data_IF_266157221412
#
_entry.id   IF_266157221412
#
_cell.length_a   1.000
_cell.length_b   1.000
_cell.length_c   1.000
_cell.angle_alpha   90.00
_cell.angle_beta   90.00
_cell.angle_gamma   90.00
#
_symmetry.space_group_name_H-M   'P 1'
#
loop_
_entity.id
_entity.type
_entity.pdbx_description
1 polymer ?
#
# COMPACT_ATOMS: atom_id res chain seq x y z
N UNK A 1 0.91 -0.52 -5.37
CA UNK A 1 -0.62 -1.69 -4.86
C UNK A 1 -0.39 -2.87 -4.20
N UNK A 2 -0.49 -3.11 -3.11
CA UNK A 2 -0.21 -4.45 -2.25
C UNK A 2 -1.98 -5.10 -2.22
N UNK A 3 -1.87 -6.68 -2.91
CA UNK A 3 -2.95 -7.29 -2.46
C UNK A 3 -2.35 -8.60 -1.25
N UNK A 4 -3.73 -8.92 -0.46
CA UNK A 4 -3.11 -10.04 0.41
C UNK A 4 -4.37 -10.98 0.31
N UNK A 5 -3.91 -12.33 -0.02
CA UNK A 5 -4.69 -13.37 -0.24
C UNK A 5 -4.59 -13.84 0.82
N UNK A 6 -5.77 -14.36 2.03
CA UNK A 6 -5.76 -14.36 3.44
C UNK A 6 -6.20 -15.93 3.71
N UNK A 7 -6.46 -16.35 2.51
CA UNK A 7 -7.07 -18.09 2.52
C UNK A 7 -5.78 -18.67 2.32
N UNK A 8 -5.00 -17.87 1.39
CA UNK A 8 -3.37 -19.05 0.75
C UNK A 8 -1.90 -17.88 1.34
N UNK A 9 -2.87 -16.99 2.39
CA UNK A 9 -1.72 -16.82 2.97
C UNK A 9 -0.18 -15.64 2.38
N UNK A 10 -1.17 -14.99 0.98
CA UNK A 10 0.12 -14.82 -0.10
C UNK A 10 -0.05 -13.24 -0.25
N UNK A 11 0.80 -12.71 -0.37
CA UNK A 11 1.41 -11.32 -0.24
C UNK A 11 1.74 -10.81 -1.99
N UNK A 12 0.96 -9.81 -2.53
CA UNK A 12 1.41 -9.82 -4.37
C UNK A 12 1.45 -8.31 -4.03
N UNK A 13 2.53 -7.59 -4.71
CA UNK A 13 3.06 -6.56 -5.45
C UNK A 13 2.33 -6.39 -6.69
N UNK A 14 1.37 -5.98 -7.09
CA UNK A 14 0.36 -5.57 -8.23
C UNK A 14 0.76 -4.53 -8.76
N UNK A 15 1.23 -3.36 -8.30
CA UNK A 15 1.70 -2.65 -9.50
C UNK A 15 2.81 -1.59 -8.61
N UNK A 16 3.25 -0.55 -9.63
CA UNK A 16 4.41 0.66 -8.80
C UNK A 16 4.39 1.83 -9.56
N UNK A 17 4.71 2.71 -8.58
CA UNK A 17 4.39 3.98 -9.18
C UNK A 17 5.80 4.86 -8.03
N UNK A 18 6.44 5.66 -8.92
CA UNK A 18 7.66 6.12 -8.51
C UNK A 18 8.23 7.57 -9.84
N UNK A 19 8.62 8.51 -9.18
CA UNK A 19 7.97 9.51 -10.11
C UNK A 19 8.82 10.77 -9.04
N UNK A 20 10.01 11.37 -9.49
CA UNK A 20 11.00 12.24 -8.98
C UNK A 20 10.79 13.83 -8.94
N UNK A 21 10.86 14.84 -7.97
CA UNK A 21 10.36 15.96 -8.31
C UNK A 21 9.43 16.61 -8.62
N UNK A 22 7.79 15.91 -8.17
CA UNK A 22 6.46 15.90 -8.89
C UNK A 22 5.72 16.59 -7.11
N UNK A 23 4.78 17.13 -7.63
CA UNK A 23 3.57 17.72 -6.55
C UNK A 23 3.23 16.66 -5.60
N UNK A 24 2.64 16.83 -4.77
CA UNK A 24 1.42 15.67 -3.89
C UNK A 24 -0.02 15.68 -4.91
N UNK A 25 -0.24 16.30 -5.59
CA UNK A 25 -1.44 16.26 -6.55
C UNK A 25 -1.39 15.04 -7.65
N UNK A 26 -0.22 15.48 -8.46
CA UNK A 26 0.10 14.25 -9.42
C UNK A 26 0.64 13.20 -8.84
N UNK A 27 1.15 12.60 -7.73
CA UNK A 27 1.44 11.57 -6.75
C UNK A 27 -0.16 11.19 -6.84
N UNK A 28 -1.19 12.10 -5.97
CA UNK A 28 -2.19 11.25 -5.52
C UNK A 28 -3.16 11.20 -6.95
N UNK A 29 -3.32 11.84 -7.52
CA UNK A 29 -3.89 11.52 -8.86
C UNK A 29 -3.77 10.01 -9.59
N UNK A 30 -2.50 10.19 -9.69
CA UNK A 30 -1.48 8.77 -10.26
C UNK A 30 -2.19 7.54 -9.39
N UNK A 31 -1.78 7.55 -7.94
CA UNK A 31 -2.45 6.55 -6.94
C UNK A 31 -4.23 6.64 -7.12
N UNK A 32 -5.56 7.55 -7.25
CA UNK A 32 -6.04 7.44 -7.20
C UNK A 32 -7.35 6.38 -8.71
N UNK A 33 -6.58 6.46 -9.61
CA UNK A 33 -6.55 5.59 -10.67
C UNK A 33 -6.55 3.79 -10.15
N UNK A 34 -5.87 3.65 -9.48
CA UNK A 34 -6.06 2.27 -8.48
C UNK A 34 -7.25 1.95 -8.07
N UNK A 35 -7.88 2.59 -7.10
CA UNK A 35 -8.96 2.16 -6.37
C UNK A 35 -8.96 2.64 -5.23
N UNK A 36 -9.81 3.05 -4.39
CA UNK A 36 -9.92 3.74 -3.32
C UNK A 36 -9.42 3.00 -1.74
N UNK A 37 -7.95 2.24 -1.83
CA UNK A 37 -7.55 1.03 -0.80
C UNK A 37 -6.66 2.07 0.35
N UNK A 38 -6.71 1.40 1.55
CA UNK A 38 -5.90 2.12 2.80
C UNK A 38 -4.48 2.47 2.47
N UNK A 39 -4.03 3.49 2.26
CA UNK A 39 -2.49 3.89 2.26
C UNK A 39 -1.93 3.86 2.93
N UNK A 40 -0.39 2.71 3.53
CA UNK A 40 0.37 3.04 4.57
C UNK A 40 1.19 4.03 4.65
N UNK A 41 2.09 4.48 5.46
CA UNK A 41 2.78 5.61 5.41
C UNK A 41 3.84 5.75 6.46
N UNK A 42 4.97 6.17 5.95
CA UNK A 42 6.29 6.55 7.06
C UNK A 42 6.29 7.67 8.31
N UNK A 43 6.83 7.19 9.16
CA UNK A 43 6.66 7.74 10.35
C UNK A 43 7.20 9.64 9.85
N UNK A 44 8.08 9.57 9.15
CA UNK A 44 9.06 10.59 8.79
C UNK A 44 7.45 11.51 8.17
N UNK A 45 6.03 10.88 7.98
CA UNK A 45 5.02 11.94 7.16
C UNK A 45 4.17 12.10 7.96
N UNK A 46 4.35 12.53 9.83
CA UNK A 46 4.48 13.75 10.41
C UNK A 46 5.48 15.03 10.01
N UNK A 47 6.29 14.94 9.45
CA UNK A 47 6.60 16.22 9.03
C UNK A 47 6.35 17.36 7.90
N UNK A 48 6.12 18.59 8.50
CA UNK A 48 5.39 19.24 7.64
C UNK A 48 6.47 20.01 6.38
N UNK A 49 5.05 20.30 5.01
CA UNK A 49 5.80 20.41 4.31
C UNK A 49 6.32 22.25 4.70
N UNK A 50 7.05 23.00 3.92
CA UNK A 50 7.82 23.96 4.12
C UNK A 50 7.20 24.96 3.83
N UNK A 51 5.90 24.78 3.15
CA UNK A 51 5.30 25.67 2.07
C UNK A 51 3.76 26.13 2.82
N UNK A 52 3.42 24.42 3.32
CA UNK A 52 1.91 24.88 3.36
C UNK A 52 1.71 24.51 5.18
N UNK A 53 2.29 23.98 6.01
CA UNK A 53 2.55 23.99 7.46
C UNK A 53 1.93 22.19 7.80
N UNK A 54 1.76 22.13 6.83
CA UNK A 54 0.35 21.12 6.80
C UNK A 54 1.48 19.57 6.95
N UNK A 55 1.16 18.95 7.69
CA UNK A 55 1.76 16.75 7.89
C UNK A 55 1.55 16.27 6.42
N UNK A 56 2.48 15.79 6.00
CA UNK A 56 2.41 15.55 4.18
C UNK A 56 1.49 14.23 4.20
N UNK A 57 0.98 13.69 5.27
CA UNK A 57 -0.13 12.69 4.74
C UNK A 57 -1.09 13.29 5.25
N UNK A 58 -1.49 14.40 5.57
CA UNK A 58 -3.02 15.50 5.42
C UNK A 58 -3.20 15.95 4.22
N UNK A 59 -1.62 16.10 3.82
CA UNK A 59 -1.35 16.74 2.03
C UNK A 59 -2.30 16.05 1.15
N UNK A 60 -1.86 14.12 1.41
CA UNK A 60 -2.33 13.18 0.50
C UNK A 60 -3.84 12.87 0.74
N UNK A 61 -3.85 13.11 2.41
CA UNK A 61 -5.26 12.71 2.75
C UNK A 61 -6.21 13.50 1.51
N UNK A 62 -6.10 15.25 2.00
CA UNK A 62 -6.69 16.35 1.46
C UNK A 62 -6.72 16.35 0.12
N UNK A 63 -5.78 15.29 -1.11
CA UNK A 63 -6.45 14.92 -2.04
C UNK A 63 -6.64 13.55 -2.61
N UNK A 64 -7.39 13.25 -1.41
CA UNK A 64 -8.55 11.90 -1.77
C UNK A 64 -7.99 10.69 -1.43
N UNK A 65 -6.49 10.35 -1.16
CA UNK A 65 -6.01 9.24 -0.97
C UNK A 65 -6.23 8.51 0.52
N UNK A 66 -7.08 7.36 0.85
CA UNK A 66 -7.54 7.00 1.82
C UNK A 66 -6.63 6.71 3.14
N UNK A 67 -5.32 7.27 3.05
CA UNK A 67 -4.10 7.78 4.22
C UNK A 67 -4.78 6.85 5.79
N UNK A 68 -3.92 5.87 6.33
CA UNK A 68 -4.26 5.23 7.90
C UNK A 68 -3.98 6.22 8.52
N UNK A 69 -5.06 6.42 9.96
CA UNK A 69 -4.77 7.55 10.61
C UNK A 69 -3.61 7.73 11.28
N UNK A 70 -2.65 6.49 11.28
CA UNK A 70 -1.11 6.22 11.65
C UNK A 70 -0.39 6.03 10.53
N UNK A 71 0.88 6.21 11.48
CA UNK A 71 2.20 5.44 10.36
C UNK A 71 2.36 4.29 10.70
N UNK A 72 3.24 3.70 9.94
CA UNK A 72 3.54 2.16 9.97
C UNK A 72 4.15 1.63 10.63
N UNK A 73 3.43 0.66 11.60
CA UNK A 73 4.54 0.20 12.94
C UNK A 73 3.99 -1.87 12.38
N UNK A 74 5.10 -2.11 13.27
CA UNK A 74 5.24 -3.34 13.64
C UNK A 74 4.18 -4.33 13.95
N UNK A 75 3.64 -6.09 14.12
CA UNK A 75 2.60 -6.21 14.83
C UNK A 75 2.68 -6.12 16.41
N UNK A 76 3.76 -6.52 16.89
CA UNK A 76 3.96 -6.13 17.91
C UNK A 76 4.36 -4.54 18.46
N UNK A 77 4.26 -3.69 17.53
CA UNK A 77 4.55 -2.00 17.77
C UNK A 77 6.03 -1.67 17.21
N UNK A 78 6.16 -0.54 17.64
CA UNK A 78 7.16 0.15 16.89
C UNK A 78 7.33 0.68 15.62
N UNK A 79 8.66 1.14 15.17
CA UNK A 79 8.62 0.85 13.26
C UNK A 79 10.45 0.75 12.97
N UNK A 80 10.73 -0.75 13.87
CA UNK A 80 11.76 -0.94 13.32
C UNK A 80 11.67 -1.58 11.78
N UNK A 81 13.41 -0.91 11.07
CA UNK A 81 13.14 -2.04 9.58
C UNK A 81 13.20 -3.20 9.69
N UNK A 82 14.02 -3.74 10.63
CA UNK A 82 14.98 -5.41 10.56
C UNK A 82 13.62 -6.66 10.57
N UNK A 83 13.21 -6.03 11.50
CA UNK A 83 11.72 -7.36 11.65
C UNK A 83 11.15 -7.62 10.15
N UNK A 84 10.21 -6.62 9.81
CA UNK A 84 9.70 -6.71 8.36
C UNK A 84 10.91 -6.93 7.31
N UNK A 85 11.71 -6.93 7.49
CA UNK A 85 12.76 -7.27 6.52
C UNK A 85 12.60 -8.93 6.64
N UNK A 86 13.36 -9.26 7.34
CA UNK A 86 13.70 -10.96 7.97
C UNK A 86 12.19 -11.37 7.56
N UNK A 87 11.13 -10.70 8.01
CA UNK A 87 9.50 -11.30 7.81
C UNK A 87 9.62 -11.62 6.27
N UNK A 88 9.84 -10.52 5.49
CA UNK A 88 9.02 -10.57 3.94
C UNK A 88 10.15 -11.56 3.33
N UNK A 89 11.61 -11.44 3.62
CA UNK A 89 12.71 -12.31 2.98
C UNK A 89 11.90 -14.22 3.35
N UNK A 90 11.90 -14.68 4.61
CA UNK A 90 11.05 -15.50 5.00
C UNK A 90 9.88 -15.95 3.96
N UNK A 91 8.63 -14.50 3.91
CA UNK A 91 7.84 -15.28 2.83
C UNK A 91 8.10 -15.16 1.43
N UNK A 92 9.12 -14.73 0.78
CA UNK A 92 9.46 -15.16 -0.46
C UNK A 92 10.54 -16.57 -0.53
N UNK A 93 11.02 -16.73 1.03
CA UNK A 93 11.45 -18.24 0.37
C UNK A 93 10.79 -19.03 0.25
N UNK A 94 9.40 -18.81 1.50
CA UNK A 94 8.18 -19.84 1.55
C UNK A 94 7.42 -20.12 0.25
N UNK A 95 7.90 -18.84 -0.86
CA UNK A 95 6.68 -18.08 -1.95
C UNK A 95 4.98 -18.13 -1.90
N UNK A 96 5.15 -16.81 -0.74
CA UNK A 96 4.05 -16.80 0.19
C UNK A 96 4.12 -15.02 -0.08
N UNK A 97 5.57 -14.53 -0.90
CA UNK A 97 5.51 -13.19 -1.66
C UNK A 97 5.85 -13.36 -2.59
N UNK A 98 5.03 -12.56 -3.69
CA UNK A 98 4.78 -12.47 -4.99
C UNK A 98 4.82 -10.95 -5.69
N UNK A 99 5.80 -10.92 -6.39
CA UNK A 99 5.85 -9.33 -7.43
C UNK A 99 5.47 -9.84 -8.69
N UNK A 100 4.71 -8.88 -9.41
CA UNK A 100 4.55 -9.35 -10.47
C UNK A 100 5.16 -8.51 -11.34
N UNK A 101 5.11 -9.44 -12.46
CA UNK A 101 6.92 -9.24 -13.63
C UNK A 101 7.08 -8.38 -14.34
N UNK A 102 5.94 -7.23 -14.24
CA UNK A 102 5.93 -5.65 -14.77
C UNK A 102 6.82 -4.65 -14.17
N UNK A 103 6.39 -5.25 -12.69
CA UNK A 103 7.36 -4.33 -11.81
C UNK A 103 9.12 -4.11 -11.87
N UNK A 104 9.43 -3.52 -13.14
CA UNK A 104 10.69 -3.46 -13.07
C UNK A 104 11.68 -2.74 -12.37
N UNK A 105 10.70 -1.33 -11.93
CA UNK A 105 11.53 -0.15 -11.01
C UNK A 105 11.81 -1.28 -9.68
N UNK A 106 10.99 -2.19 -9.33
CA UNK A 106 10.88 -2.86 -7.54
C UNK A 106 12.35 -3.43 -7.96
N UNK A 107 13.00 -4.41 -9.02
CA UNK A 107 13.25 -5.43 -9.37
C UNK A 107 14.96 -4.23 -9.25
N UNK A 108 14.65 -3.21 -10.08
CA UNK A 108 15.74 -2.70 -9.99
C UNK A 108 16.44 -2.00 -8.59
N UNK A 109 15.15 -1.61 -7.75
CA UNK A 109 15.77 -1.74 -6.68
C UNK A 109 16.76 -2.71 -5.75
N UNK A 110 15.35 -3.70 -5.91
CA UNK A 110 15.84 -5.09 -4.86
C UNK A 110 17.12 -5.41 -5.47
N UNK A 111 17.66 -5.30 -6.86
CA UNK A 111 19.46 -5.87 -7.39
C UNK A 111 20.48 -5.10 -6.82
N UNK A 112 20.17 -3.90 -6.45
CA UNK A 112 21.31 -2.50 -5.12
C UNK A 112 21.08 -3.16 -4.30
N UNK A 113 19.99 -3.38 -3.09
CA UNK A 113 19.29 -3.44 -1.81
C UNK A 113 20.52 -4.42 -1.02
N UNK A 114 21.15 -3.76 -0.29
CA UNK A 114 22.42 -4.50 0.18
C UNK A 114 22.64 -4.29 1.84
N UNK A 115 23.61 -4.77 2.35
CA UNK A 115 24.12 -4.08 3.74
C UNK A 115 25.67 -3.85 3.58
N UNK A 116 26.17 -2.73 4.73
CA UNK A 116 27.61 -2.38 4.80
C UNK A 116 27.72 -2.43 6.19
N UNK A 117 28.52 -3.30 6.57
CA UNK A 117 29.02 -3.02 8.28
C UNK A 117 27.89 -3.45 8.55
N UNK A 118 26.81 -5.03 8.46
CA UNK A 118 25.62 -5.23 8.85
C UNK A 118 25.09 -4.09 9.09
N UNK A 119 24.84 -3.03 8.82
CA UNK A 119 23.52 -2.16 8.61
C UNK A 119 23.09 -2.31 6.98
N UNK A 120 21.48 -2.11 6.67
CA UNK A 120 21.41 -1.57 5.62
C UNK A 120 21.65 -0.51 5.02
N UNK A 121 21.83 -0.42 3.63
CA UNK A 121 22.23 0.79 2.87
C UNK A 121 21.34 1.20 2.54
N UNK A 122 20.62 2.74 3.29
CA UNK A 122 19.68 3.39 2.94
C UNK A 122 19.47 4.34 1.53
N UNK A 123 19.76 3.30 0.53
CA UNK A 123 20.10 4.52 -0.40
C UNK A 123 19.18 3.49 -1.78
N UNK A 124 18.48 4.41 -2.82
CA UNK A 124 17.36 4.22 -3.59
C UNK A 124 16.97 2.60 -3.09
N UNK A 125 15.97 2.99 -2.20
CA UNK A 125 15.34 2.25 -1.09
C UNK A 125 13.54 2.76 -1.30
N UNK A 126 13.07 3.63 -1.69
CA UNK A 126 12.12 4.50 -1.83
C UNK A 126 11.11 2.70 -2.08
N UNK A 127 10.74 2.63 -3.39
CA UNK A 127 9.74 1.48 -3.62
C UNK A 127 9.63 0.29 -2.48
N UNK A 128 11.41 -0.21 -2.35
CA UNK A 128 11.34 -1.05 -1.40
C UNK A 128 10.91 -0.43 0.60
N UNK A 129 10.91 0.69 0.70
CA UNK A 129 10.36 0.98 1.94
C UNK A 129 9.04 1.55 1.50
N UNK A 130 8.45 1.25 0.89
CA UNK A 130 7.00 1.83 0.78
C UNK A 130 6.47 0.05 0.57
N UNK A 131 7.20 -1.05 0.23
CA UNK A 131 6.47 -2.04 0.44
C UNK A 131 6.56 -2.93 1.73
N UNK A 132 7.83 -2.52 2.13
CA UNK A 132 7.88 -2.78 3.43
C UNK A 132 6.84 -2.01 4.34
N UNK A 133 6.64 -0.77 4.40
CA UNK A 133 5.36 -0.18 4.87
C UNK A 133 3.98 -1.16 4.78
N UNK A 134 3.34 -1.58 3.40
CA UNK A 134 2.82 -2.20 3.14
C UNK A 134 2.28 -3.42 3.83
N UNK A 135 3.26 -4.31 3.45
CA UNK A 135 3.15 -5.32 4.25
C UNK A 135 3.33 -5.14 6.13
N UNK A 136 3.97 -4.49 6.85
CA UNK A 136 3.89 -3.91 7.68
C UNK A 136 2.13 -3.96 8.73
N UNK A 137 1.58 -3.15 7.47
CA UNK A 137 0.58 -2.41 7.81
C UNK A 137 -0.68 -3.70 6.93
N UNK A 138 -0.24 -4.56 6.89
CA UNK A 138 -1.24 -5.39 5.78
C UNK A 138 -2.55 -6.02 6.78
N UNK A 139 -2.30 -5.78 8.13
CA UNK A 139 -4.02 -6.04 8.73
C UNK A 139 -4.55 -5.39 8.48
N UNK A 140 -4.59 -3.88 7.62
CA UNK A 140 -5.30 -2.90 7.71
C UNK A 140 -6.05 -3.05 5.98
N UNK A 141 -6.01 -3.99 5.32
CA UNK A 141 -6.41 -4.42 4.53
C UNK A 141 -7.99 -4.42 4.48
N UNK A 142 -8.36 -4.11 2.93
CA UNK A 142 -10.08 -4.37 3.04
C UNK A 142 -10.67 -4.75 1.67
N UNK A 143 -10.95 -5.69 1.79
CA UNK A 143 -11.90 -6.26 0.17
C UNK A 143 -12.50 -4.74 -0.06
N UNK A 144 -12.11 -4.03 -1.27
CA UNK A 144 -13.12 -3.61 -1.43
C UNK A 144 -14.47 -4.47 -2.62
N UNK A 145 -15.59 -3.87 -1.67
CA UNK A 145 -16.97 -4.68 -2.04
C UNK A 145 -17.53 -3.55 -3.40
N UNK A 146 -17.01 -4.29 -4.39
CA UNK A 146 -18.17 -3.91 -5.85
C UNK A 146 -19.18 -4.25 -4.74
N UNK A 147 -20.29 -2.54 -5.09
CA UNK A 147 -21.50 -2.40 -4.62
C UNK A 147 -22.14 -3.48 -5.95
N UNK A 148 -22.55 -5.18 -5.31
CA UNK A 148 -22.93 -5.23 -6.55
C UNK A 148 -24.50 -4.79 -7.20
N UNK A 149 -25.33 -4.06 -8.43
CA UNK A 149 -26.46 -3.76 -8.01
C UNK A 149 -26.98 -4.02 -8.08
N UNK A 150 -28.26 -4.33 -7.28
CA UNK A 150 -29.12 -4.86 -6.69
C UNK A 150 -30.01 -4.42 -8.08
N UNK A 151 -30.54 -5.77 -8.84
CA UNK A 151 -31.22 -5.16 -9.65
C UNK A 151 -32.57 -5.78 -8.92
N UNK A 152 -33.84 -4.95 -9.37
CA UNK A 152 -34.92 -4.50 -8.14
C UNK A 152 -35.71 -4.78 -9.13
N UNK A 153 -35.85 -5.85 -9.50
CA UNK A 153 -37.00 -7.17 -9.99
C UNK A 153 -38.16 -7.21 -9.56
N UNK A 154 -38.86 -5.48 -9.70
CA UNK A 154 -40.00 -5.11 -9.12
C UNK A 154 -40.96 -5.94 -10.47
N UNK A 155 -41.73 -7.09 -9.49
CA UNK A 155 -42.78 -8.05 -10.36
C UNK A 155 -43.57 -7.81 -8.83
N UNK A 156 -44.70 -6.45 -9.62
CA UNK A 156 -45.55 -6.59 -9.16
C UNK A 156 -46.71 -7.59 -9.87
N UNK A 157 -47.10 -8.27 -9.10
CA UNK A 157 -47.81 -9.36 -9.60
C UNK A 157 -49.07 -9.37 -8.62
N UNK A 158 -50.24 -9.01 -8.87
CA UNK A 158 -51.39 -8.67 -8.15
C UNK A 158 -52.78 -8.93 -8.47
N UNK A 159 -52.67 -10.45 -8.01
CA UNK A 159 -53.91 -11.72 -8.58
C UNK A 159 -55.06 -11.42 -7.38
N UNK A 160 -56.35 -10.29 -8.02
CA UNK A 160 -57.66 -10.23 -7.30
C UNK A 160 -58.33 -9.51 -8.63
N UNK A 161 -58.79 -10.60 -9.51
CA UNK A 161 -60.11 -10.26 -9.88
C UNK A 161 -60.31 -11.74 -10.98
N UNK A 162 -61.55 -12.43 -10.20
CA UNK A 162 -62.44 -12.85 -10.08
C UNK A 162 -63.77 -13.02 -9.10
#
# INVERSE_FOLDING_TARGET
LCVWDRDDDCFYITAVYKQSREVIAIHAAALAGWGKFPVAWPHDGYKHDQASGDQISMMYRNHGLKMLPEHATNMSGGFGIEAPIQEILEAMLKGKFKIFSHNKLLFDEIGQYHRKGGKIVKLYDDIISSMRYAWMMKRYSRVEMKRTRQETTGTDYNPLFH
#
